data_IF_309605440395
#
_entry.id   IF_309605440395
#
_cell.length_a   1.000
_cell.length_b   1.000
_cell.length_c   1.000
_cell.angle_alpha   90.00
_cell.angle_beta   90.00
_cell.angle_gamma   90.00
#
_symmetry.space_group_name_H-M   'P 1'
#
loop_
_entity.id
_entity.type
_entity.pdbx_description
1 polymer ?
#
# COMPACT_ATOMS: atom_id res chain seq x y z
N UNK A 1 -23.57 7.77 -13.42
CA UNK A 1 -24.15 6.74 -12.66
C UNK A 1 -22.91 5.65 -12.34
N UNK A 2 -21.52 5.73 -12.06
CA UNK A 2 -20.98 4.71 -11.48
C UNK A 2 -21.17 3.98 -10.66
N UNK A 3 -21.41 2.29 -11.20
CA UNK A 3 -21.78 1.48 -10.66
C UNK A 3 -20.72 1.09 -9.33
N UNK A 4 -20.98 0.97 -8.09
CA UNK A 4 -20.10 0.78 -7.24
C UNK A 4 -19.75 -0.70 -7.74
N UNK A 5 -18.80 -1.10 -7.90
CA UNK A 5 -17.57 -2.14 -7.89
C UNK A 5 -17.55 -2.59 -6.94
N UNK A 6 -18.08 -3.79 -6.47
CA UNK A 6 -18.37 -4.65 -5.40
C UNK A 6 -16.93 -4.86 -4.60
N UNK A 7 -17.01 -4.72 -3.32
CA UNK A 7 -15.57 -4.59 -2.93
C UNK A 7 -15.01 -5.61 -3.21
N UNK A 8 -13.42 -5.98 -3.62
CA UNK A 8 -12.76 -6.81 -3.79
C UNK A 8 -12.40 -7.68 -2.70
N UNK A 9 -11.53 -9.07 -2.85
CA UNK A 9 -10.85 -9.52 -1.81
C UNK A 9 -9.63 -9.48 -3.02
N UNK A 10 -8.23 -9.47 -2.43
CA UNK A 10 -7.10 -9.34 -2.90
C UNK A 10 -5.83 -10.17 -2.14
N UNK A 11 -5.20 -10.86 -2.74
CA UNK A 11 -4.19 -11.36 -2.12
C UNK A 11 -2.85 -10.71 -2.49
N UNK A 12 -2.09 -10.32 -1.88
CA UNK A 12 -0.82 -9.91 -1.56
C UNK A 12 0.42 -10.51 -1.52
N UNK A 13 1.15 -10.92 -2.21
CA UNK A 13 2.55 -10.93 -2.28
C UNK A 13 3.56 -10.08 -2.05
N UNK A 14 5.04 -10.30 -1.79
CA UNK A 14 5.94 -8.98 -1.87
C UNK A 14 5.82 -7.41 -1.57
N UNK A 15 5.12 -7.52 -0.19
CA UNK A 15 3.94 -6.42 0.20
C UNK A 15 4.72 -5.22 0.95
N UNK A 16 4.09 -4.26 1.52
CA UNK A 16 4.61 -3.33 2.58
C UNK A 16 3.64 -2.80 2.39
N UNK A 17 3.14 -1.94 4.00
CA UNK A 17 2.43 -0.88 4.14
C UNK A 17 2.97 0.50 4.19
N UNK A 18 2.61 1.73 2.87
CA UNK A 18 3.04 2.60 2.91
C UNK A 18 2.29 3.63 3.88
N UNK A 19 2.51 4.32 5.05
CA UNK A 19 2.50 5.35 5.70
C UNK A 19 2.45 6.57 5.31
N UNK A 20 1.73 7.54 4.90
CA UNK A 20 1.60 8.89 4.18
C UNK A 20 1.20 9.95 5.10
N UNK A 21 2.28 10.44 5.64
CA UNK A 21 2.28 11.64 7.03
C UNK A 21 2.31 13.12 6.28
N UNK A 22 1.22 13.42 5.46
CA UNK A 22 1.58 14.34 4.70
C UNK A 22 0.45 15.83 5.43
N UNK A 23 1.43 16.86 5.56
CA UNK A 23 0.86 18.34 6.00
C UNK A 23 -0.58 18.37 6.04
N UNK A 24 -1.48 18.75 7.15
CA UNK A 24 -2.57 18.94 6.86
C UNK A 24 -3.38 17.83 6.74
N UNK A 25 -3.19 16.49 6.14
CA UNK A 25 -4.14 15.37 6.00
C UNK A 25 -3.58 14.53 7.56
N UNK A 26 -4.58 13.78 7.72
CA UNK A 26 -4.42 12.34 8.48
C UNK A 26 -3.46 11.53 8.29
N UNK A 27 -2.61 11.18 8.94
CA UNK A 27 -2.30 9.92 8.60
C UNK A 27 -2.89 8.85 7.92
N UNK A 28 -1.98 8.30 6.83
CA UNK A 28 -2.75 7.51 6.25
C UNK A 28 -2.06 6.82 5.59
N UNK A 29 -2.21 5.25 5.49
CA UNK A 29 -1.56 3.89 5.45
C UNK A 29 -2.35 2.90 4.36
N UNK A 30 -1.51 2.67 3.13
CA UNK A 30 -1.75 2.01 1.97
C UNK A 30 -1.18 0.71 1.93
N UNK A 31 -2.19 -0.21 1.60
CA UNK A 31 -0.93 -1.65 0.81
C UNK A 31 -0.85 -1.27 -0.53
N UNK A 32 0.49 -1.62 -0.59
CA UNK A 32 1.45 -2.07 -1.63
C UNK A 32 2.09 -2.92 -1.99
N UNK A 33 2.55 -4.01 -3.03
CA UNK A 33 2.65 -4.92 -3.34
C UNK A 33 1.83 -5.94 -4.45
N UNK A 34 2.30 -7.15 -4.80
CA UNK A 34 2.02 -7.59 -6.30
C UNK A 34 0.60 -8.52 -6.03
N UNK A 35 -0.80 -8.62 -6.81
CA UNK A 35 -1.54 -9.25 -6.62
C UNK A 35 -0.99 -10.79 -7.22
N UNK A 36 -1.75 -11.62 -6.16
CA UNK A 36 -1.05 -13.03 -6.76
C UNK A 36 -2.47 -13.58 -7.78
N UNK A 37 -3.60 -13.18 -8.02
CA UNK A 37 -4.90 -13.50 -8.26
C UNK A 37 -4.41 -12.54 -10.45
N UNK A 38 -3.82 -12.00 -9.85
CA UNK A 38 -4.03 -10.45 -11.57
C UNK A 38 -2.54 -10.50 -11.49
N UNK A 39 -1.60 -11.25 -11.10
CA UNK A 39 -0.49 -10.68 -11.36
C UNK A 39 0.14 -9.23 -12.18
N UNK A 40 -0.74 -7.99 -10.96
CA UNK A 40 0.04 -7.17 -11.24
C UNK A 40 0.54 -5.97 -9.76
N UNK A 41 1.09 -5.20 -9.80
CA UNK A 41 1.54 -4.46 -8.47
C UNK A 41 0.08 -3.47 -8.68
N UNK A 42 -0.17 -3.68 -7.04
CA UNK A 42 -1.31 -2.77 -6.62
C UNK A 42 -0.97 -2.06 -5.62
N UNK A 43 -1.74 -0.93 -5.57
CA UNK A 43 -1.64 0.46 -4.07
C UNK A 43 -3.44 0.01 -4.56
N UNK A 44 -3.50 0.05 -2.84
CA UNK A 44 -5.07 0.15 -2.07
C UNK A 44 -5.43 1.49 -2.17
N UNK A 45 -6.66 1.47 -1.54
CA UNK A 45 -7.50 2.91 -0.90
C UNK A 45 -6.86 2.81 0.29
N UNK A 46 -6.99 3.92 1.18
CA UNK A 46 -6.39 4.35 2.91
C UNK A 46 -7.21 2.73 3.84
N UNK A 47 -6.16 1.94 4.13
CA UNK A 47 -6.56 1.05 5.49
C UNK A 47 -7.30 1.17 6.65
N UNK A 48 -8.44 0.70 6.90
CA UNK A 48 -9.20 1.31 8.11
C UNK A 48 -9.07 0.28 9.07
N UNK A 49 -9.09 -0.97 8.77
CA UNK A 49 -8.18 -2.05 9.77
C UNK A 49 -7.32 -3.16 9.07
N UNK A 50 -6.20 -3.04 9.82
CA UNK A 50 -5.32 -4.32 9.58
C UNK A 50 -5.18 -4.87 10.68
N UNK A 51 -5.05 -6.24 10.57
CA UNK A 51 -4.34 -7.59 11.75
C UNK A 51 -3.43 -7.91 11.24
N UNK A 52 -1.88 -8.01 11.47
CA UNK A 52 -0.72 -8.36 11.52
C UNK A 52 -0.48 -9.94 11.72
N UNK A 53 -1.02 -10.10 12.61
CA UNK A 53 -1.76 -11.77 13.02
C UNK A 53 -2.28 -13.03 12.05
N UNK A 54 -2.94 -12.36 11.34
CA UNK A 54 -4.37 -13.13 10.26
C UNK A 54 -3.48 -12.30 9.23
N UNK A 55 -2.55 -11.33 8.53
CA UNK A 55 -2.64 -10.85 7.92
C UNK A 55 -3.60 -9.99 7.00
N UNK A 56 -4.60 -10.19 7.36
CA UNK A 56 -6.14 -9.40 7.02
C UNK A 56 -6.48 -8.12 6.97
N UNK A 57 -6.82 -6.81 5.92
CA UNK A 57 -6.91 -5.69 6.17
C UNK A 57 -8.19 -5.66 5.52
N UNK A 58 -8.80 -3.87 6.28
CA UNK A 58 -10.31 -3.53 4.95
C UNK A 58 -9.74 -2.00 4.94
N UNK A 59 -9.80 -1.82 3.24
CA UNK A 59 -9.95 -0.39 2.86
C UNK A 59 -11.14 0.09 2.96
N UNK A 60 -11.03 1.41 2.65
CA UNK A 60 -11.75 2.35 2.99
C UNK A 60 -12.98 1.88 1.45
N UNK A 61 -12.75 1.60 0.51
CA UNK A 61 -13.35 1.18 -0.58
C UNK A 61 -13.73 0.15 -0.28
N UNK A 62 -13.90 -0.62 0.90
CA UNK A 62 -14.51 -1.88 1.23
C UNK A 62 -14.14 -2.97 0.89
N UNK A 63 -12.72 -3.24 0.07
CA UNK A 63 -12.31 -4.03 0.13
C UNK A 63 -11.14 -4.77 0.88
N UNK A 64 -11.23 -6.13 0.69
CA UNK A 64 -10.29 -6.96 1.59
C UNK A 64 -9.09 -7.20 1.41
N UNK A 65 -7.78 -7.20 1.80
CA UNK A 65 -6.71 -7.44 1.37
C UNK A 65 -6.16 -8.49 2.53
N UNK A 66 -5.41 -9.16 2.16
CA UNK A 66 -4.67 -10.46 2.54
C UNK A 66 -3.09 -10.60 2.08
N UNK A 67 -2.33 -10.20 3.29
CA UNK A 67 -1.25 -10.51 2.63
C UNK A 67 -0.09 -11.80 3.08
N UNK A 68 0.33 -11.85 2.22
CA UNK A 68 1.17 -12.98 2.34
C UNK A 68 3.27 -13.52 2.17
N UNK A 69 2.79 -13.75 3.10
CA UNK A 69 4.68 -13.61 4.09
C UNK A 69 5.02 -12.61 4.43
N UNK A 70 5.86 -12.19 4.52
CA UNK A 70 6.16 -11.44 5.77
C UNK A 70 6.52 -10.20 5.09
N UNK A 71 6.51 -8.89 5.68
CA UNK A 71 6.30 -7.94 4.80
C UNK A 71 7.77 -7.27 4.80
N UNK A 72 8.67 -6.62 3.20
CA UNK A 72 9.90 -6.36 2.91
C UNK A 72 9.84 -5.22 2.01
N UNK A 73 10.65 -5.34 0.74
CA UNK A 73 10.61 -4.24 -0.19
C UNK A 73 9.46 -5.22 -0.96
N UNK A 74 8.39 -3.84 -1.75
CA UNK A 74 7.53 -4.34 -2.26
C UNK A 74 8.07 -4.27 -3.89
N UNK A 75 7.10 -5.54 -4.57
CA UNK A 75 7.31 -5.28 -5.95
C UNK A 75 7.34 -4.39 -6.51
N UNK A 76 8.63 -4.09 -7.76
CA UNK A 76 8.83 -3.24 -8.34
C UNK A 76 7.53 -2.86 -9.47
N UNK A 77 6.59 -3.51 -9.62
CA UNK A 77 5.61 -2.82 -10.79
C UNK A 77 4.38 -2.39 -9.51
N UNK A 78 4.29 -2.67 -8.07
CA UNK A 78 3.43 -1.99 -7.08
C UNK A 78 4.71 -0.69 -6.72
N UNK A 79 6.17 -0.07 -6.72
CA UNK A 79 6.58 0.59 -6.50
C UNK A 79 6.04 1.63 -8.07
N UNK A 80 6.11 0.84 -9.15
CA UNK A 80 5.49 1.85 -10.33
C UNK A 80 3.96 2.16 -10.43
N UNK A 81 2.83 1.46 -9.56
CA UNK A 81 1.97 2.23 -9.32
C UNK A 81 1.90 3.44 -8.33
N UNK A 82 2.67 2.74 -7.23
CA UNK A 82 2.84 3.89 -6.10
C UNK A 82 2.96 5.56 -7.00
N UNK A 83 4.11 5.32 -7.44
CA UNK A 83 4.52 6.66 -8.13
C UNK A 83 3.74 7.00 -9.29
N UNK A 84 3.05 6.53 -9.46
CA UNK A 84 1.92 6.92 -10.87
C UNK A 84 0.77 7.72 -9.73
N UNK A 85 0.53 6.99 -8.40
CA UNK A 85 -0.71 7.35 -7.68
C UNK A 85 0.02 8.45 -6.86
N UNK A 86 0.92 8.93 -6.43
CA UNK A 86 1.22 9.49 -5.16
C UNK A 86 2.46 10.79 -6.17
N UNK A 87 3.35 10.85 -7.23
CA UNK A 87 4.10 11.37 -7.72
C UNK A 87 5.85 10.92 -7.58
N UNK A 88 6.41 10.34 -9.01
CA UNK A 88 7.42 9.80 -8.87
C UNK A 88 8.63 11.02 -7.95
N UNK A 89 8.82 11.85 -7.92
CA UNK A 89 9.31 13.06 -7.12
C UNK A 89 9.31 12.68 -5.84
N UNK A 90 8.05 11.82 -5.06
CA UNK A 90 7.93 11.96 -4.21
C UNK A 90 8.53 10.80 -3.20
N UNK A 91 8.24 9.65 -4.14
CA UNK A 91 8.69 8.47 -4.02
C UNK A 91 10.33 8.57 -4.19
N UNK A 92 10.82 9.21 -5.30
CA UNK A 92 12.04 8.83 -5.35
C UNK A 92 12.99 9.51 -4.32
N UNK A 93 12.05 11.09 -3.89
CA UNK A 93 12.96 11.68 -2.69
C UNK A 93 13.27 11.12 -1.47
N UNK A 94 11.90 10.24 -0.90
CA UNK A 94 11.44 10.30 0.21
C UNK A 94 11.66 8.94 0.26
N UNK A 95 10.73 7.96 -0.14
CA UNK A 95 10.25 6.92 0.02
C UNK A 95 11.76 6.04 0.51
N UNK A 96 12.76 6.10 0.08
CA UNK A 96 14.01 5.13 -0.12
C UNK A 96 15.40 6.27 0.01
N UNK A 97 15.19 7.51 1.03
CA UNK A 97 16.28 8.19 1.21
C UNK A 97 16.47 8.36 3.16
N UNK A 98 15.23 8.31 3.25
CA UNK A 98 15.42 8.36 5.25
C UNK A 98 13.85 7.42 5.96
N UNK A 99 13.97 6.37 6.08
CA UNK A 99 12.89 5.84 6.94
C UNK A 99 11.83 6.67 8.20
N UNK A 100 13.03 7.19 8.46
CA UNK A 100 12.62 8.18 9.94
C UNK A 100 12.08 9.58 9.44
N UNK A 101 12.43 10.08 8.37
CA UNK A 101 11.96 11.47 8.05
C UNK A 101 11.13 11.95 6.81
N UNK A 102 10.75 11.14 6.11
CA UNK A 102 10.06 10.71 5.03
C UNK A 102 8.76 11.22 5.63
N UNK A 103 7.99 12.15 4.84
CA UNK A 103 6.13 12.22 4.79
C UNK A 103 5.18 10.80 3.95
N UNK A 104 6.78 10.29 3.16
CA UNK A 104 6.12 8.92 3.38
C UNK A 104 7.54 8.05 3.49
N UNK A 105 6.49 6.58 4.39
CA UNK A 105 7.45 5.52 4.29
C UNK A 105 7.06 4.08 4.54
N UNK A 106 7.88 3.20 4.46
CA UNK A 106 7.61 2.20 4.60
C UNK A 106 7.38 1.92 6.06
N UNK A 107 5.85 1.09 6.50
CA UNK A 107 5.65 0.93 7.91
C UNK A 107 7.08 -0.52 8.29
N UNK A 108 6.82 -1.22 7.64
CA UNK A 108 7.76 -2.11 7.73
C UNK A 108 9.60 -2.48 7.74
N UNK A 109 10.45 -2.52 8.04
CA UNK A 109 11.51 -2.91 7.71
C UNK A 109 12.21 -3.59 6.29
N UNK A 110 12.35 -2.91 5.45
CA UNK A 110 12.78 -3.62 3.96
C UNK A 110 14.84 -3.82 3.96
#
# INVERSE_FOLDING_TARGET
>A
MYKELPAGHVRLLDWNIIVLDLPNENLTEIFVGYSQTDLIGRVSTPIQEFDIKTGQGKTKSGSIYEVIGEPGKPHDDAIYVLERIIGLDLVQKELFVDPYKGKIRFKYPI
#
